data_IF_350168371762
#
_entry.id   IF_350168371762
#
_cell.length_a   1.000
_cell.length_b   1.000
_cell.length_c   1.000
_cell.angle_alpha   90.00
_cell.angle_beta   90.00
_cell.angle_gamma   90.00
#
_symmetry.space_group_name_H-M   'P 1'
#
loop_
_entity.id
_entity.type
_entity.pdbx_description
1 polymer ?
2 non-polymer ?
3 water ?
#
# COMPACT_ATOMS: atom_id res chain seq x y z
N UNK A 1 16.77 4.71 -1.45
CA UNK A 1 15.56 5.28 -2.07
C UNK A 1 15.65 6.80 -2.10
N UNK A 2 14.96 7.37 -3.12
CA UNK A 2 14.89 8.80 -3.31
C UNK A 2 13.54 9.16 -3.97
N UNK A 3 12.85 10.06 -3.30
CA UNK A 3 11.55 10.53 -3.80
C UNK A 3 11.52 12.04 -3.63
N UNK A 4 10.84 12.69 -4.59
CA UNK A 4 10.71 14.15 -4.54
C UNK A 4 9.23 14.51 -4.63
N UNK A 5 8.78 15.29 -3.68
CA UNK A 5 7.38 15.75 -3.61
C UNK A 5 7.33 17.18 -4.14
N UNK A 6 6.29 17.49 -4.90
CA UNK A 6 6.05 18.84 -5.45
C UNK A 6 4.68 19.39 -5.07
N UNK A 7 4.63 20.66 -4.67
CA UNK A 7 3.34 21.22 -4.26
C UNK A 7 2.34 21.37 -5.41
N UNK A 8 2.83 21.61 -6.60
CA UNK A 8 1.90 21.77 -7.73
C UNK A 8 2.00 20.61 -8.68
N UNK A 9 0.99 20.42 -9.53
CA UNK A 9 1.06 19.30 -10.47
C UNK A 9 2.13 19.57 -11.51
N UNK A 10 2.42 18.52 -12.28
CA UNK A 10 3.45 18.71 -13.31
C UNK A 10 4.82 19.07 -12.84
N UNK A 11 5.19 18.70 -11.61
CA UNK A 11 6.53 18.84 -11.07
C UNK A 11 6.95 20.29 -10.90
N UNK A 12 5.98 21.10 -10.50
CA UNK A 12 6.15 22.53 -10.27
C UNK A 12 5.96 22.92 -8.81
N UNK A 13 6.44 24.11 -8.45
CA UNK A 13 6.20 24.61 -7.11
C UNK A 13 7.26 24.14 -6.12
N UNK A 14 7.06 24.50 -4.86
CA UNK A 14 7.95 24.06 -3.78
C UNK A 14 8.11 22.54 -3.83
N UNK A 15 9.36 22.07 -3.71
CA UNK A 15 9.65 20.62 -3.76
C UNK A 15 10.50 20.20 -2.56
N UNK A 16 10.42 18.92 -2.23
CA UNK A 16 11.21 18.34 -1.13
C UNK A 16 11.77 16.99 -1.58
N UNK A 17 13.10 16.86 -1.55
CA UNK A 17 13.77 15.60 -1.81
C UNK A 17 14.01 14.82 -0.53
N UNK A 18 13.64 13.56 -0.56
CA UNK A 18 13.55 12.68 0.58
C UNK A 18 14.19 11.32 0.30
N UNK A 19 14.93 10.79 1.30
CA UNK A 19 15.53 9.47 1.14
C UNK A 19 15.26 8.60 2.36
N UNK A 20 14.36 8.99 3.26
CA UNK A 20 14.11 8.29 4.50
C UNK A 20 12.63 8.31 4.90
N UNK A 21 12.28 7.41 5.80
CA UNK A 21 10.99 7.49 6.45
C UNK A 21 10.85 8.86 7.07
N UNK A 22 9.63 9.41 7.04
CA UNK A 22 9.31 10.64 7.74
C UNK A 22 7.96 10.52 8.44
N UNK A 23 7.85 10.73 9.73
CA UNK A 23 6.50 10.77 10.35
C UNK A 23 5.82 12.10 10.08
N UNK A 24 6.46 13.14 9.65
CA UNK A 24 5.81 14.44 9.50
C UNK A 24 6.47 15.19 8.37
N UNK A 25 5.77 15.33 7.24
CA UNK A 25 6.29 16.07 6.11
C UNK A 25 5.79 17.51 6.08
N UNK A 26 4.91 17.87 7.02
CA UNK A 26 4.37 19.23 6.97
C UNK A 26 5.41 20.34 7.02
N UNK A 27 6.55 20.23 7.71
CA UNK A 27 7.57 21.29 7.66
C UNK A 27 8.11 21.56 6.27
N UNK A 28 8.00 20.66 5.32
CA UNK A 28 8.65 20.79 4.04
C UNK A 28 7.75 21.12 2.86
N UNK A 29 6.45 20.80 2.96
CA UNK A 29 5.48 21.19 1.96
C UNK A 29 4.11 21.02 2.58
N UNK A 30 3.10 21.76 2.06
CA UNK A 30 1.76 21.71 2.66
C UNK A 30 0.74 20.93 1.83
N UNK A 31 1.14 20.61 0.61
CA UNK A 31 0.31 19.84 -0.31
C UNK A 31 1.23 19.09 -1.26
N UNK A 32 0.74 18.06 -1.89
CA UNK A 32 1.57 17.31 -2.83
C UNK A 32 0.74 16.94 -4.06
N UNK A 33 1.05 17.61 -5.16
CA UNK A 33 0.27 17.34 -6.36
C UNK A 33 1.07 16.67 -7.45
N UNK A 34 2.35 16.38 -7.25
CA UNK A 34 3.10 15.54 -8.14
C UNK A 34 4.34 15.00 -7.41
N UNK A 35 4.83 13.88 -7.92
CA UNK A 35 5.96 13.20 -7.28
C UNK A 35 6.89 12.61 -8.33
N UNK A 36 8.18 12.71 -8.14
CA UNK A 36 9.12 11.92 -8.94
C UNK A 36 9.80 10.89 -8.00
N UNK A 37 9.61 9.61 -8.28
CA UNK A 37 10.29 8.55 -7.52
C UNK A 37 11.57 8.19 -8.29
N UNK A 38 12.71 8.63 -7.77
CA UNK A 38 13.97 8.28 -8.48
C UNK A 38 14.33 6.82 -8.26
N UNK A 39 14.12 6.33 -7.04
CA UNK A 39 14.42 4.96 -6.69
C UNK A 39 13.65 4.54 -5.44
N UNK A 40 13.42 3.24 -5.31
CA UNK A 40 12.84 2.61 -4.16
C UNK A 40 11.32 2.56 -4.29
N UNK A 41 10.75 1.83 -3.36
CA UNK A 41 9.32 1.63 -3.25
C UNK A 41 8.91 2.37 -1.98
N UNK A 42 7.82 3.13 -2.06
CA UNK A 42 7.42 4.04 -1.01
C UNK A 42 5.95 3.83 -0.67
N UNK A 43 5.62 3.94 0.59
CA UNK A 43 4.21 4.07 1.00
C UNK A 43 4.04 5.50 1.47
N UNK A 44 3.16 6.28 0.81
CA UNK A 44 2.84 7.62 1.27
C UNK A 44 1.60 7.55 2.17
N UNK A 45 1.49 8.46 3.13
CA UNK A 45 0.34 8.53 4.00
C UNK A 45 -0.23 9.95 3.99
N UNK A 46 -1.57 10.01 3.90
CA UNK A 46 -2.28 11.29 3.94
C UNK A 46 -2.02 12.10 5.21
N UNK A 47 -1.92 11.43 6.35
CA UNK A 47 -1.81 12.12 7.64
C UNK A 47 -0.48 11.81 8.33
N UNK A 48 -0.10 12.60 9.33
CA UNK A 48 1.19 12.33 10.00
C UNK A 48 1.14 11.00 10.71
N UNK A 49 2.37 10.52 11.06
CA UNK A 49 2.53 9.32 11.87
C UNK A 49 1.91 8.09 11.22
N UNK A 50 2.00 8.09 9.87
CA UNK A 50 1.65 6.92 9.10
C UNK A 50 0.19 6.51 9.25
N UNK A 51 -0.65 7.54 9.12
CA UNK A 51 -2.08 7.36 9.31
C UNK A 51 -2.80 7.96 8.11
N UNK A 52 -4.12 7.69 8.09
CA UNK A 52 -4.93 8.14 6.96
C UNK A 52 -4.78 7.26 5.74
N UNK A 53 -5.19 7.75 4.59
CA UNK A 53 -5.09 6.98 3.36
C UNK A 53 -3.64 6.71 3.00
N UNK A 54 -3.46 5.55 2.41
CA UNK A 54 -2.11 5.07 2.07
C UNK A 54 -1.95 4.90 0.59
N UNK A 55 -0.78 5.17 0.03
CA UNK A 55 -0.58 5.06 -1.40
C UNK A 55 0.81 4.47 -1.72
N UNK A 56 0.81 3.50 -2.60
CA UNK A 56 2.05 2.86 -3.01
C UNK A 56 2.62 3.50 -4.24
N UNK A 57 3.89 3.91 -4.21
CA UNK A 57 4.58 4.48 -5.33
C UNK A 57 5.92 3.80 -5.58
N UNK A 58 6.31 3.70 -6.84
CA UNK A 58 7.63 3.11 -7.13
C UNK A 58 8.26 3.94 -8.25
N UNK A 59 9.44 3.56 -8.69
CA UNK A 59 10.22 4.39 -9.60
C UNK A 59 9.42 4.88 -10.79
N UNK A 60 9.52 6.19 -11.04
CA UNK A 60 8.76 6.80 -12.11
C UNK A 60 8.18 8.16 -11.74
N UNK A 61 7.55 8.79 -12.73
CA UNK A 61 6.99 10.13 -12.60
C UNK A 61 5.48 10.12 -12.45
N UNK A 62 4.98 10.91 -11.52
CA UNK A 62 3.56 10.97 -11.21
C UNK A 62 3.13 12.44 -11.30
N UNK A 63 2.66 12.87 -12.46
CA UNK A 63 2.36 14.29 -12.65
C UNK A 63 1.13 14.85 -11.95
N UNK A 64 0.27 14.02 -11.39
CA UNK A 64 -0.91 14.38 -10.67
C UNK A 64 -1.18 13.32 -9.59
N UNK A 65 -1.85 13.73 -8.52
CA UNK A 65 -2.05 12.74 -7.46
C UNK A 65 -2.93 11.58 -7.93
N UNK A 66 -3.74 11.78 -8.99
CA UNK A 66 -4.61 10.67 -9.38
C UNK A 66 -3.78 9.49 -9.88
N UNK A 67 -2.55 9.79 -10.30
CA UNK A 67 -1.68 8.74 -10.84
C UNK A 67 -1.23 7.79 -9.73
N UNK A 68 -1.35 8.16 -8.45
CA UNK A 68 -1.06 7.21 -7.38
C UNK A 68 -2.32 6.83 -6.63
N UNK A 69 -3.45 7.03 -7.35
CA UNK A 69 -4.79 6.78 -6.83
C UNK A 69 -5.07 7.55 -5.56
N UNK A 70 -4.53 8.77 -5.52
CA UNK A 70 -4.74 9.66 -4.40
C UNK A 70 -6.20 10.06 -4.20
N UNK A 71 -6.61 10.20 -2.97
CA UNK A 71 -7.95 10.71 -2.66
C UNK A 71 -7.92 12.22 -2.52
N UNK A 72 -6.75 12.84 -2.52
CA UNK A 72 -6.60 14.30 -2.41
C UNK A 72 -5.11 14.60 -2.58
N UNK A 73 -4.70 15.84 -2.51
CA UNK A 73 -3.27 16.15 -2.58
C UNK A 73 -2.63 16.06 -1.20
N UNK A 74 -3.21 15.42 -0.21
CA UNK A 74 -2.56 15.34 1.11
C UNK A 74 -1.53 14.21 1.14
N UNK A 75 -0.31 14.57 1.51
CA UNK A 75 0.77 13.61 1.84
C UNK A 75 1.50 14.15 3.06
N UNK A 76 1.45 13.48 4.21
CA UNK A 76 2.05 14.08 5.40
C UNK A 76 3.01 13.12 6.12
N UNK A 77 3.12 11.88 5.66
CA UNK A 77 4.21 11.02 6.17
C UNK A 77 4.53 10.00 5.09
N UNK A 78 5.66 9.28 5.23
CA UNK A 78 6.08 8.33 4.21
C UNK A 78 7.04 7.27 4.80
N UNK A 79 6.91 6.11 4.21
CA UNK A 79 7.86 5.02 4.49
C UNK A 79 8.56 4.61 3.20
N UNK A 80 9.91 4.45 3.31
CA UNK A 80 10.68 3.73 2.31
C UNK A 80 10.60 2.23 2.62
N UNK A 81 10.04 1.48 1.69
CA UNK A 81 9.86 0.04 1.94
C UNK A 81 11.14 -0.72 1.67
N UNK A 82 11.58 -1.54 2.62
CA UNK A 82 12.89 -2.22 2.41
C UNK A 82 12.72 -3.36 1.45
N UNK A 83 13.89 -3.87 1.02
CA UNK A 83 13.93 -4.89 -0.01
C UNK A 83 13.35 -6.22 0.46
N UNK A 84 12.55 -6.91 -0.34
CA UNK A 84 12.14 -8.27 0.03
C UNK A 84 12.68 -9.26 -1.01
N UNK A 85 13.45 -10.26 -0.65
CA UNK A 85 13.84 -11.25 -1.65
C UNK A 85 12.76 -12.32 -1.86
N UNK A 86 11.84 -12.41 -0.91
CA UNK A 86 10.78 -13.40 -0.95
C UNK A 86 9.52 -12.83 -0.29
N UNK A 87 8.40 -13.40 -0.70
CA UNK A 87 7.10 -12.95 -0.23
C UNK A 87 6.25 -14.20 0.05
N UNK A 88 5.58 -14.16 1.20
CA UNK A 88 4.76 -15.31 1.60
C UNK A 88 3.65 -14.76 2.52
N UNK A 89 2.42 -15.05 2.18
CA UNK A 89 1.30 -14.60 3.01
C UNK A 89 0.26 -15.70 3.13
N UNK A 90 -0.33 -15.79 4.32
CA UNK A 90 -1.48 -16.66 4.57
C UNK A 90 -2.73 -15.80 4.60
N UNK A 91 -3.72 -16.21 3.83
CA UNK A 91 -4.98 -15.49 3.70
C UNK A 91 -6.10 -16.33 4.32
N UNK A 92 -6.85 -15.73 5.24
CA UNK A 92 -7.88 -16.45 5.97
C UNK A 92 -9.28 -15.89 5.71
N UNK A 93 -10.22 -16.83 5.69
CA UNK A 93 -11.62 -16.52 5.40
C UNK A 93 -12.28 -15.67 6.48
N UNK A 94 -11.96 -15.93 7.74
CA UNK A 94 -12.58 -15.21 8.86
C UNK A 94 -11.54 -14.48 9.69
N UNK A 95 -11.96 -13.59 10.58
CA UNK A 95 -11.03 -12.88 11.44
C UNK A 95 -10.28 -13.86 12.34
N UNK A 96 -9.15 -13.39 12.90
CA UNK A 96 -8.38 -14.16 13.87
C UNK A 96 -7.99 -15.53 13.31
N UNK A 97 -7.61 -15.53 12.03
CA UNK A 97 -7.01 -16.64 11.32
C UNK A 97 -7.92 -17.88 11.36
N UNK A 98 -9.23 -17.68 11.28
CA UNK A 98 -10.17 -18.80 11.25
C UNK A 98 -10.73 -19.01 9.85
N UNK A 99 -11.40 -20.15 9.68
CA UNK A 99 -11.97 -20.57 8.44
C UNK A 99 -10.95 -21.08 7.45
N UNK A 100 -11.31 -21.05 6.17
CA UNK A 100 -10.41 -21.58 5.14
C UNK A 100 -9.18 -20.69 5.03
N UNK A 101 -8.09 -21.27 4.55
CA UNK A 101 -6.84 -20.52 4.41
C UNK A 101 -6.13 -20.95 3.13
N UNK A 102 -5.40 -20.00 2.56
CA UNK A 102 -4.50 -20.31 1.45
C UNK A 102 -3.21 -19.54 1.69
N UNK A 103 -2.09 -20.14 1.30
CA UNK A 103 -0.75 -19.57 1.49
C UNK A 103 -0.19 -19.31 0.10
N UNK A 104 0.13 -18.06 -0.24
CA UNK A 104 0.64 -17.71 -1.56
C UNK A 104 1.96 -16.93 -1.47
N UNK A 105 2.72 -17.01 -2.56
CA UNK A 105 4.03 -16.38 -2.67
C UNK A 105 4.12 -15.55 -3.97
N UNK A 106 2.98 -15.29 -4.58
CA UNK A 106 2.84 -14.48 -5.78
C UNK A 106 1.75 -13.44 -5.62
N UNK A 107 1.59 -12.60 -6.64
CA UNK A 107 0.52 -11.62 -6.60
C UNK A 107 -0.83 -12.27 -6.93
N UNK A 108 -1.89 -11.57 -6.53
CA UNK A 108 -3.28 -11.94 -6.78
C UNK A 108 -4.16 -10.76 -7.16
N UNK A 109 -4.45 -10.57 -8.44
CA UNK A 109 -5.24 -9.43 -8.91
C UNK A 109 -6.72 -9.61 -8.67
N UNK A 110 -7.20 -10.77 -8.20
CA UNK A 110 -8.61 -10.97 -7.92
C UNK A 110 -8.74 -12.07 -6.87
N UNK A 111 -8.93 -11.71 -5.62
CA UNK A 111 -9.06 -12.68 -4.54
C UNK A 111 -10.25 -13.60 -4.73
N UNK A 112 -11.39 -12.97 -4.99
CA UNK A 112 -12.65 -13.70 -5.14
C UNK A 112 -12.58 -14.76 -6.22
N UNK A 113 -12.05 -14.35 -7.37
CA UNK A 113 -12.12 -15.30 -8.48
C UNK A 113 -11.13 -16.43 -8.35
N UNK A 114 -10.05 -16.22 -7.61
CA UNK A 114 -9.01 -17.23 -7.52
C UNK A 114 -9.20 -18.25 -6.43
N UNK A 115 -9.72 -18.07 -5.22
CA UNK A 115 -9.47 -19.24 -4.35
C UNK A 115 -10.61 -20.22 -4.18
N UNK A 116 -10.46 -21.14 -3.22
CA UNK A 116 -11.48 -22.13 -2.91
C UNK A 116 -12.54 -21.57 -1.95
N UNK A 117 -12.37 -20.32 -1.52
CA UNK A 117 -13.35 -19.66 -0.67
C UNK A 117 -13.49 -18.21 -1.11
N UNK A 118 -14.52 -17.53 -0.61
CA UNK A 118 -14.94 -16.27 -1.20
C UNK A 118 -14.87 -15.04 -0.28
N UNK A 119 -14.54 -15.18 0.99
CA UNK A 119 -14.46 -14.10 1.99
C UNK A 119 -13.06 -13.90 2.56
N UNK A 120 -12.50 -12.72 2.89
CA UNK A 120 -11.09 -12.55 3.25
C UNK A 120 -10.95 -11.57 4.41
N UNK A 121 -10.73 -12.07 5.63
CA UNK A 121 -10.82 -11.22 6.80
C UNK A 121 -9.57 -11.19 7.66
N UNK A 122 -8.55 -12.04 7.43
CA UNK A 122 -7.31 -11.86 8.23
C UNK A 122 -6.12 -12.37 7.42
N UNK A 123 -4.93 -11.91 7.81
CA UNK A 123 -3.74 -12.20 7.02
C UNK A 123 -2.57 -12.43 7.95
N UNK A 124 -1.72 -13.38 7.61
CA UNK A 124 -0.44 -13.51 8.29
C UNK A 124 0.65 -13.35 7.24
N UNK A 125 1.36 -12.25 7.35
CA UNK A 125 2.45 -11.97 6.44
C UNK A 125 3.71 -12.66 6.98
N UNK A 126 4.07 -13.77 6.35
CA UNK A 126 5.24 -14.52 6.82
C UNK A 126 6.53 -13.93 6.27
N UNK A 127 6.57 -13.50 5.04
CA UNK A 127 7.75 -12.93 4.40
C UNK A 127 7.38 -11.75 3.52
N UNK A 128 8.16 -10.68 3.49
CA UNK A 128 8.00 -9.59 2.54
C UNK A 128 6.95 -8.55 2.92
N UNK A 129 6.88 -7.58 2.03
CA UNK A 129 5.98 -6.43 2.15
C UNK A 129 5.02 -6.52 0.99
N UNK A 130 3.74 -6.24 1.31
CA UNK A 130 2.65 -6.35 0.36
C UNK A 130 1.75 -5.10 0.41
N UNK A 131 1.03 -4.88 -0.68
CA UNK A 131 -0.06 -3.92 -0.68
C UNK A 131 -1.37 -4.69 -0.85
N UNK A 132 -2.29 -4.49 0.07
CA UNK A 132 -3.64 -5.04 0.03
C UNK A 132 -4.53 -3.96 -0.56
N UNK A 133 -5.36 -4.28 -1.54
CA UNK A 133 -6.23 -3.31 -2.19
C UNK A 133 -7.71 -3.59 -1.99
N UNK A 134 -8.50 -2.54 -1.91
CA UNK A 134 -9.93 -2.66 -1.70
C UNK A 134 -10.61 -3.40 -2.85
N UNK A 135 -10.20 -3.13 -4.06
CA UNK A 135 -10.84 -3.67 -5.25
C UNK A 135 -9.93 -4.56 -6.07
N UNK A 136 -10.46 -5.39 -6.96
CA UNK A 136 -9.65 -6.16 -7.88
C UNK A 136 -8.72 -5.33 -8.74
N UNK A 137 -7.69 -5.94 -9.31
CA UNK A 137 -6.77 -5.33 -10.21
C UNK A 137 -6.13 -4.09 -9.57
N UNK A 138 -5.84 -4.18 -8.28
CA UNK A 138 -4.95 -3.26 -7.58
C UNK A 138 -5.48 -1.83 -7.64
N UNK A 139 -6.75 -1.74 -7.29
CA UNK A 139 -7.46 -0.48 -7.33
C UNK A 139 -8.15 -0.14 -6.02
N UNK A 140 -8.46 1.16 -5.85
CA UNK A 140 -9.22 1.62 -4.70
C UNK A 140 -8.28 1.96 -3.52
N UNK A 141 -8.80 1.77 -2.33
CA UNK A 141 -8.01 2.00 -1.10
C UNK A 141 -6.88 0.96 -1.04
N UNK A 142 -5.76 1.46 -0.55
CA UNK A 142 -4.53 0.71 -0.43
C UNK A 142 -4.06 0.60 0.99
N UNK A 143 -3.48 -0.56 1.34
CA UNK A 143 -3.06 -0.77 2.72
C UNK A 143 -1.73 -1.53 2.71
N UNK A 144 -0.72 -0.96 3.34
CA UNK A 144 0.57 -1.68 3.44
C UNK A 144 0.44 -2.80 4.46
N UNK A 145 0.89 -4.00 4.03
CA UNK A 145 1.05 -5.12 4.94
C UNK A 145 2.55 -5.43 5.09
N UNK A 146 3.04 -5.35 6.30
CA UNK A 146 4.43 -5.62 6.67
C UNK A 146 4.46 -6.99 7.30
N UNK A 147 5.64 -7.61 7.44
CA UNK A 147 5.68 -8.90 8.14
C UNK A 147 4.99 -8.84 9.48
N UNK A 148 4.20 -9.86 9.79
CA UNK A 148 3.46 -9.87 11.03
C UNK A 148 2.00 -10.23 10.84
N UNK A 149 1.20 -9.94 11.85
CA UNK A 149 -0.13 -10.53 11.94
C UNK A 149 -1.21 -9.47 11.77
N UNK A 150 -2.24 -9.76 10.99
CA UNK A 150 -3.39 -8.88 10.79
C UNK A 150 -4.67 -9.65 11.11
N UNK A 151 -5.19 -9.56 12.33
CA UNK A 151 -6.30 -10.40 12.76
C UNK A 151 -7.64 -9.90 12.26
N UNK A 152 -7.72 -8.63 11.91
CA UNK A 152 -8.94 -8.03 11.40
C UNK A 152 -8.59 -6.70 10.76
N UNK A 153 -9.59 -6.20 10.02
CA UNK A 153 -9.28 -5.04 9.18
C UNK A 153 -8.72 -3.87 9.95
N UNK A 154 -9.07 -3.67 11.24
CA UNK A 154 -8.50 -2.48 11.89
C UNK A 154 -6.98 -2.54 11.95
N UNK A 155 -6.42 -3.74 12.02
CA UNK A 155 -4.98 -3.94 12.11
C UNK A 155 -4.28 -3.47 10.84
N UNK A 156 -4.99 -3.42 9.70
CA UNK A 156 -4.29 -2.92 8.51
C UNK A 156 -4.76 -1.51 8.15
N UNK A 157 -5.49 -0.85 9.06
CA UNK A 157 -5.76 0.58 8.91
C UNK A 157 -6.97 0.85 8.06
N UNK A 158 -7.84 -0.14 7.88
CA UNK A 158 -9.04 0.01 7.07
C UNK A 158 -10.20 0.39 7.98
N UNK A 159 -11.19 0.97 7.32
CA UNK A 159 -12.33 1.36 8.16
C UNK A 159 -13.39 0.28 8.02
N UNK A 160 -13.12 -0.66 7.11
CA UNK A 160 -14.00 -1.81 6.90
C UNK A 160 -13.26 -2.96 6.23
N UNK A 161 -13.89 -4.11 6.13
CA UNK A 161 -13.35 -5.34 5.62
C UNK A 161 -13.20 -5.48 4.12
N UNK A 162 -13.57 -4.53 3.27
CA UNK A 162 -13.52 -4.68 1.83
C UNK A 162 -12.12 -4.81 1.24
N UNK A 163 -11.88 -5.93 0.56
CA UNK A 163 -10.61 -6.23 -0.08
C UNK A 163 -10.83 -6.95 -1.40
N UNK A 164 -9.90 -6.81 -2.31
CA UNK A 164 -10.07 -7.32 -3.66
C UNK A 164 -8.84 -7.88 -4.33
N UNK A 165 -7.65 -7.41 -3.96
CA UNK A 165 -6.42 -7.87 -4.58
C UNK A 165 -5.22 -7.63 -3.65
N UNK A 166 -4.12 -8.25 -4.03
CA UNK A 166 -2.90 -8.30 -3.23
C UNK A 166 -1.69 -8.28 -4.14
N UNK A 167 -0.76 -7.38 -3.89
CA UNK A 167 0.46 -7.27 -4.69
C UNK A 167 1.68 -7.33 -3.78
N UNK A 168 2.69 -8.09 -4.21
CA UNK A 168 3.98 -8.04 -3.54
C UNK A 168 4.63 -6.71 -3.88
N UNK A 169 5.24 -6.08 -2.92
CA UNK A 169 6.11 -4.94 -3.22
C UNK A 169 7.49 -5.45 -3.66
N UNK A 170 7.74 -5.20 -4.93
CA UNK A 170 8.98 -5.30 -5.67
C UNK A 170 9.13 -4.05 -6.56
N UNK A 171 10.37 -3.63 -6.77
CA UNK A 171 10.65 -2.46 -7.59
C UNK A 171 10.57 -2.78 -9.07
N UNK A 172 10.65 -1.74 -9.90
CA UNK A 172 10.58 -1.89 -11.35
C UNK A 172 11.96 -1.76 -11.98
N UNK A 173 12.00 -1.76 -13.31
CA UNK A 173 13.25 -1.64 -14.06
C UNK A 173 12.99 -1.51 -15.56
X LIG B 1 15.87 1.33 -0.64
X LIG B 1 15.23 0.31 -0.15
X LIG B 1 15.06 1.33 -2.05
X LIG B 1 16.65 1.87 -0.49
X LIG C 1 1.58 -2.23 8.15
X LIG C 1 0.57 -3.03 8.04
X LIG C 1 1.80 -2.65 9.74
X LIG C 1 1.78 -1.35 7.75
X LIG D 1 3.14 27.13 0.69
X LIG D 1 3.25 25.89 1.11
X LIG D 1 2.56 26.79 -0.83
X LIG D 1 3.66 27.96 0.86
#
# INVERSE_FOLDING_TARGET
>A
GKITFYEDRGFQGRHYECSTDHSNLQPYFSRCNSVRVDSGCWMLYEQPNFTGCQYFLRRGDYPDYQQWMGFSDSVRSCRLIPHSSSHRIRIYEREDYRGQMVEITDDCPHLQDRFHFSDFHSFHVMEGYWVLYEMPNYRGRQYLLRPGEYRRYHDWGAMNARVGSLRRIMDFY
>B hetero
1 ACT C O OXT CH3
>C hetero
1 ACT C O OXT CH3
>D hetero
1 ACT C O OXT CH3
#
